data_IF_961136358013
#
_entry.id   IF_961136358013
#
_cell.length_a   1.000
_cell.length_b   1.000
_cell.length_c   1.000
_cell.angle_alpha   90.00
_cell.angle_beta   90.00
_cell.angle_gamma   90.00
#
_symmetry.space_group_name_H-M   'P 1'
#
loop_
_entity.id
_entity.type
_entity.pdbx_description
1 polymer ?
#
# COMPACT_ATOMS: atom_id res chain seq x y z
N UNK A 1 4.49 14.75 11.81
CA UNK A 1 4.71 15.21 10.36
C UNK A 1 3.48 16.24 10.12
N UNK A 2 3.25 17.29 10.22
CA UNK A 2 1.98 17.81 9.63
C UNK A 2 1.83 18.08 7.89
N UNK A 3 1.47 17.38 7.13
CA UNK A 3 1.38 17.67 6.25
C UNK A 3 1.05 16.33 5.28
N UNK A 4 1.86 14.93 5.96
CA UNK A 4 1.75 13.74 5.06
C UNK A 4 0.27 13.29 6.09
N UNK A 5 -0.63 12.66 4.94
CA UNK A 5 -2.02 12.24 5.29
C UNK A 5 -1.86 10.72 5.18
N UNK A 6 -1.34 10.16 4.74
CA UNK A 6 -1.31 8.56 3.83
C UNK A 6 0.98 8.49 3.76
N UNK A 7 0.62 7.21 4.04
CA UNK A 7 1.86 6.61 3.48
C UNK A 7 1.74 5.08 3.16
N UNK A 8 1.93 4.77 1.85
CA UNK A 8 2.04 3.28 0.98
C UNK A 8 3.63 3.12 0.62
N UNK A 9 4.21 2.11 1.54
CA UNK A 9 5.20 0.94 1.11
C UNK A 9 4.68 0.02 0.08
N UNK A 10 5.19 0.06 -1.03
CA UNK A 10 4.87 -0.81 -2.57
C UNK A 10 5.93 -1.77 -2.03
N UNK A 11 5.24 -3.18 -2.11
CA UNK A 11 6.14 -4.44 -2.61
C UNK A 11 5.39 -5.30 -3.16
N UNK A 12 6.10 -6.51 -3.07
CA UNK A 12 6.19 -7.77 -4.00
C UNK A 12 4.38 -8.34 -3.53
N UNK A 13 3.59 -8.89 -3.99
CA UNK A 13 2.57 -9.97 -3.55
C UNK A 13 3.13 -11.26 -3.97
N UNK A 14 3.05 -12.15 -2.67
CA UNK A 14 3.88 -13.75 -2.82
C UNK A 14 2.64 -14.52 -1.83
N UNK A 15 2.10 -15.54 -2.95
CA UNK A 15 1.53 -16.23 -2.16
C UNK A 15 1.68 -17.87 -2.44
N UNK A 16 3.36 -17.89 -2.39
CA UNK A 16 3.78 -19.01 -2.17
C UNK A 16 3.52 -20.22 -0.42
N UNK A 17 3.63 -21.21 -0.89
CA UNK A 17 3.21 -22.55 0.50
C UNK A 17 4.97 -22.43 1.10
N UNK A 18 6.21 -21.65 1.04
CA UNK A 18 7.58 -21.80 1.35
C UNK A 18 7.46 -19.95 2.40
N UNK A 19 6.24 -19.12 2.17
CA UNK A 19 6.69 -17.98 2.90
C UNK A 19 5.35 -18.03 3.54
N UNK A 20 5.40 -16.45 4.55
CA UNK A 20 4.13 -16.76 5.71
C UNK A 20 2.79 -16.21 4.75
N UNK A 21 2.10 -16.59 5.31
CA UNK A 21 0.79 -16.35 4.16
C UNK A 21 0.22 -15.04 4.01
N UNK A 22 0.74 -13.76 5.38
CA UNK A 22 0.17 -12.70 5.30
C UNK A 22 1.10 -11.69 3.98
N UNK A 23 2.22 -12.63 3.29
CA UNK A 23 2.66 -12.09 2.02
C UNK A 23 1.60 -12.29 0.87
N UNK A 24 0.60 -13.08 0.80
CA UNK A 24 -0.49 -13.07 0.15
C UNK A 24 -1.46 -11.23 0.54
N UNK A 25 -1.36 -11.13 1.72
CA UNK A 25 -2.77 -10.06 1.99
C UNK A 25 -2.19 -8.83 0.80
N UNK A 26 -3.13 -8.57 0.02
CA UNK A 26 -2.77 -7.17 -0.60
C UNK A 26 -2.46 -5.86 0.34
N UNK A 27 -3.43 -5.55 1.49
CA UNK A 27 -2.73 -4.63 2.22
C UNK A 27 -2.98 -4.88 3.72
N UNK A 28 -1.85 -4.41 4.26
CA UNK A 28 -1.26 -4.56 5.75
C UNK A 28 -1.35 -2.97 6.34
N UNK A 29 -2.35 -2.81 7.52
CA UNK A 29 -2.13 -1.88 7.73
C UNK A 29 -1.23 -1.18 9.01
N UNK A 30 0.30 -0.66 9.20
CA UNK A 30 1.42 -0.10 9.88
C UNK A 30 0.83 0.12 11.16
N UNK A 31 0.83 -0.51 12.64
CA UNK A 31 0.33 0.65 13.48
C UNK A 31 1.33 2.12 13.90
N UNK A 32 0.85 3.20 14.06
CA UNK A 32 1.35 3.88 14.57
C UNK A 32 2.20 3.99 15.67
N UNK A 33 3.68 4.18 15.53
CA UNK A 33 4.66 4.20 16.73
C UNK A 33 3.98 5.19 18.08
N UNK A 34 3.58 6.24 17.31
CA UNK A 34 3.28 7.23 18.89
C UNK A 34 1.29 7.18 18.89
N UNK A 35 0.49 6.14 19.14
CA UNK A 35 -0.76 6.29 19.07
C UNK A 35 -1.62 7.31 19.88
N UNK A 36 -0.62 8.22 20.87
CA UNK A 36 -1.26 9.26 21.34
C UNK A 36 -0.88 10.51 21.24
N UNK A 37 -0.34 10.62 19.67
CA UNK A 37 -0.21 12.19 19.69
C UNK A 37 -0.97 12.27 17.84
N UNK A 38 -1.83 11.15 17.42
CA UNK A 38 -2.79 11.40 16.43
C UNK A 38 -4.37 11.03 17.58
N UNK A 39 -4.89 12.64 17.35
CA UNK A 39 -6.10 13.08 17.50
C UNK A 39 -7.14 12.74 17.02
N UNK A 40 -8.10 12.53 16.75
CA UNK A 40 -9.38 12.02 16.49
C UNK A 40 -9.86 12.15 14.59
N UNK A 41 -8.83 13.51 14.36
CA UNK A 41 -9.02 14.19 13.39
C UNK A 41 -8.66 13.12 11.82
N UNK A 42 -7.76 11.85 12.53
CA UNK A 42 -7.67 10.94 11.44
C UNK A 42 -8.45 10.30 10.84
N UNK A 43 -8.49 10.72 9.41
CA UNK A 43 -10.11 10.04 8.68
C UNK A 43 -9.20 8.70 8.23
N UNK A 44 -10.20 7.51 8.02
CA UNK A 44 -10.34 6.16 8.07
C UNK A 44 -8.96 5.64 7.00
N UNK A 45 -8.73 6.59 6.11
CA UNK A 45 -7.81 6.11 5.14
C UNK A 45 -5.90 6.36 4.93
N UNK A 46 -5.82 7.65 6.82
CA UNK A 46 -4.44 7.69 6.97
C UNK A 46 -3.86 7.52 7.86
N UNK A 47 -2.42 7.44 7.67
CA UNK A 47 -1.63 6.94 8.27
C UNK A 47 -0.99 5.47 7.32
N UNK A 48 0.01 4.77 7.73
CA UNK A 48 1.20 3.89 7.01
C UNK A 48 0.83 2.86 6.97
N UNK A 49 0.99 1.83 5.45
CA UNK A 49 -0.24 0.60 4.67
C UNK A 49 1.34 0.14 3.82
N UNK A 50 1.44 -1.38 4.15
CA UNK A 50 1.93 -2.06 3.34
C UNK A 50 1.07 -2.45 2.10
N UNK A 51 1.58 -2.45 1.29
CA UNK A 51 0.56 -2.81 -0.32
C UNK A 51 1.36 -3.37 -1.33
N UNK A 52 1.08 -4.54 -1.43
CA UNK A 52 1.39 -5.63 -2.07
C UNK A 52 0.70 -5.27 -3.66
N UNK A 53 1.91 -5.34 -4.35
CA UNK A 53 1.33 -5.26 -5.61
C UNK A 53 1.56 -6.88 -6.35
N UNK A 54 0.70 -7.10 -7.25
CA UNK A 54 0.74 -8.80 -7.73
C UNK A 54 1.39 -7.91 -8.94
N UNK A 55 3.05 -9.16 -9.01
CA UNK A 55 3.63 -9.16 -10.31
C UNK A 55 4.33 -10.13 -10.46
N UNK A 56 4.84 -11.02 -11.95
CA UNK A 56 5.43 -11.80 -11.65
C UNK A 56 4.87 -13.20 -11.35
N UNK A 57 5.48 -14.15 -11.25
CA UNK A 57 4.93 -15.61 -10.72
C UNK A 57 4.38 -15.52 -9.44
N UNK A 58 3.57 -15.45 -8.53
CA UNK A 58 2.81 -14.78 -7.13
C UNK A 58 2.84 -16.54 -6.28
N UNK A 59 2.78 -17.78 -6.99
CA UNK A 59 2.82 -18.71 -5.88
C UNK A 59 4.53 -19.52 -5.84
N UNK A 60 5.50 -18.61 -6.27
CA UNK A 60 6.58 -18.87 -5.49
C UNK A 60 7.65 -17.93 -4.77
N UNK A 61 8.32 -17.94 -4.34
CA UNK A 61 9.39 -17.01 -3.65
C UNK A 61 10.70 -16.79 -5.29
N UNK A 62 10.84 -15.50 -5.45
CA UNK A 62 11.56 -14.87 -6.27
C UNK A 62 12.90 -14.18 -5.61
N UNK A 63 14.30 -14.53 -5.62
CA UNK A 63 15.09 -13.47 -4.95
C UNK A 63 15.21 -12.33 -6.07
N UNK A 64 15.44 -11.22 -5.29
CA UNK A 64 15.43 -9.76 -5.49
C UNK A 64 16.31 -9.65 -6.74
N UNK A 65 17.30 -10.53 -7.29
CA UNK A 65 17.84 -10.43 -8.24
C UNK A 65 17.45 -10.44 -9.38
N UNK A 66 16.35 -11.64 -9.39
CA UNK A 66 15.77 -12.51 -10.32
C UNK A 66 14.27 -11.69 -10.93
N UNK A 67 14.36 -10.35 -9.98
CA UNK A 67 13.09 -9.59 -10.52
C UNK A 67 12.84 -8.70 -11.91
N UNK A 68 14.18 -8.69 -12.23
CA UNK A 68 14.55 -7.51 -13.10
C UNK A 68 13.34 -7.86 -14.31
N UNK A 69 12.60 -8.80 -14.58
CA UNK A 69 12.05 -9.35 -16.07
C UNK A 69 10.69 -8.89 -15.72
N UNK A 70 10.37 -8.57 -14.21
CA UNK A 70 9.10 -8.51 -13.80
C UNK A 70 8.97 -6.76 -13.38
N UNK A 71 9.61 -6.38 -13.40
CA UNK A 71 9.57 -4.32 -13.02
C UNK A 71 9.09 -3.68 -13.76
N UNK A 72 8.57 -4.13 -15.08
CA UNK A 72 7.94 -3.23 -15.65
C UNK A 72 6.36 -3.55 -15.26
N UNK A 73 5.68 -4.52 -15.27
CA UNK A 73 4.81 -4.97 -14.68
C UNK A 73 4.26 -4.47 -13.15
N UNK A 74 5.16 -4.59 -12.42
CA UNK A 74 5.52 -3.96 -11.10
C UNK A 74 4.70 -2.54 -10.90
N UNK A 75 5.45 -1.73 -12.09
CA UNK A 75 5.54 -0.41 -12.74
C UNK A 75 4.02 -0.10 -12.86
N UNK A 76 3.55 -0.91 -13.80
CA UNK A 76 2.14 -0.99 -14.53
C UNK A 76 1.10 -0.86 -13.31
N UNK A 77 1.67 -1.69 -12.36
CA UNK A 77 0.45 -1.98 -11.13
C UNK A 77 0.51 -1.05 -10.08
N UNK A 78 1.63 -0.26 -9.80
CA UNK A 78 1.99 0.54 -8.69
C UNK A 78 1.30 1.90 -9.21
N UNK A 79 1.52 2.08 -10.63
CA UNK A 79 1.12 3.58 -11.47
C UNK A 79 -0.18 3.33 -11.00
N UNK A 80 -1.26 2.05 -11.33
CA UNK A 80 -2.39 2.00 -11.07
C UNK A 80 -3.51 2.04 -9.74
N UNK A 81 -2.31 1.71 -8.72
CA UNK A 81 -2.42 1.68 -7.26
C UNK A 81 -2.84 3.54 -6.91
N UNK A 82 -1.38 3.81 -7.09
CA UNK A 82 -1.40 5.50 -6.82
C UNK A 82 -2.72 6.14 -7.54
N UNK A 83 -2.97 6.25 -8.91
CA UNK A 83 -4.19 6.70 -9.54
C UNK A 83 -5.25 6.40 -8.83
N UNK A 84 -5.56 5.36 -8.79
CA UNK A 84 -7.03 4.65 -7.86
C UNK A 84 -7.31 5.47 -6.52
N UNK A 85 -6.04 5.41 -5.68
CA UNK A 85 -5.95 5.66 -4.35
C UNK A 85 -5.94 7.31 -4.58
N UNK A 86 -5.24 7.80 -5.05
CA UNK A 86 -5.35 9.99 -5.62
C UNK A 86 -6.84 9.83 -5.60
N UNK A 87 -7.55 8.95 -6.75
CA UNK A 87 -9.27 9.69 -6.70
C UNK A 87 -10.23 9.30 -5.40
N UNK A 88 -9.63 7.95 -4.54
CA UNK A 88 -10.61 8.07 -3.02
C UNK A 88 -10.05 8.84 -2.29
N UNK A 89 -8.66 8.95 -2.06
CA UNK A 89 -8.48 10.29 -1.26
C UNK A 89 -9.21 11.95 -1.35
N UNK A 90 -8.96 11.74 -2.88
CA UNK A 90 -10.21 13.18 -3.26
C UNK A 90 -11.24 13.21 -2.99
N UNK A 91 -11.96 12.05 -2.94
CA UNK A 91 -13.71 12.12 -2.96
C UNK A 91 -13.67 11.89 -1.70
N UNK A 92 -13.09 11.63 -0.91
CA UNK A 92 -12.95 11.48 0.79
C UNK A 92 -12.55 12.60 1.62
N UNK A 93 -11.53 13.67 1.11
CA UNK A 93 -11.24 15.21 1.06
C UNK A 93 -12.81 15.79 0.65
N UNK A 94 -12.75 15.31 -0.22
CA UNK A 94 -14.24 16.22 -1.59
C UNK A 94 -15.47 16.05 -0.52
N UNK A 95 -15.58 15.00 0.31
CA UNK A 95 -17.17 14.53 0.59
C UNK A 95 -16.65 15.03 1.70
N UNK A 96 -16.15 15.73 2.54
CA UNK A 96 -15.56 15.65 3.89
C UNK A 96 -15.39 17.16 4.45
N UNK A 97 -15.70 18.46 3.90
CA UNK A 97 -15.87 19.68 4.51
C UNK A 97 -16.13 20.47 2.91
N UNK A 98 -17.77 20.89 3.17
CA UNK A 98 -18.42 22.48 2.86
C UNK A 98 -17.59 23.54 3.39
N UNK A 99 -16.15 24.24 2.74
CA UNK A 99 -16.13 25.45 3.31
C UNK A 99 -17.37 26.34 2.82
#
# INVERSE_FOLDING_TARGET
>A
MPGVYRVDLLTRQVAAPDVDWSYAEPTETLPPRDADDYGDDMGESSGSYIVRIPFGPRDKYIPKELLWPYIPEFVDGALNHIIQMSKSLGEQIGSGHAI
#
